data_IF_231101650611
#
_entry.id   IF_231101650611
#
_cell.length_a   1.000
_cell.length_b   1.000
_cell.length_c   1.000
_cell.angle_alpha   90.00
_cell.angle_beta   90.00
_cell.angle_gamma   90.00
#
_symmetry.space_group_name_H-M   'P 1'
#
loop_
_entity.id
_entity.type
_entity.pdbx_description
1 polymer ?
#
# COMPACT_ATOMS: atom_id res chain seq x y z
N UNK A 1 53.52 1.67 4.58
CA UNK A 1 52.10 1.70 3.38
C UNK A 1 51.38 0.47 4.32
N UNK A 2 51.85 -0.37 5.61
CA UNK A 2 50.94 -0.97 6.10
C UNK A 2 50.02 -0.11 7.27
N UNK A 3 50.70 1.46 7.79
CA UNK A 3 49.60 1.77 8.59
C UNK A 3 48.48 2.70 7.70
N UNK A 4 48.23 2.96 6.52
CA UNK A 4 47.77 3.45 5.78
C UNK A 4 46.58 2.60 5.48
N UNK A 5 46.85 0.99 5.15
CA UNK A 5 46.14 0.08 5.01
C UNK A 5 45.01 -0.04 6.36
N UNK A 6 45.32 0.20 7.31
CA UNK A 6 44.77 -0.24 8.16
C UNK A 6 43.69 0.75 8.96
N UNK A 7 43.49 2.31 8.69
CA UNK A 7 43.26 3.31 8.58
C UNK A 7 41.59 3.50 7.40
N UNK A 8 42.18 3.07 6.44
CA UNK A 8 41.50 2.44 5.32
C UNK A 8 40.46 1.63 6.05
N UNK A 9 40.70 0.37 6.33
CA UNK A 9 39.71 -0.83 7.02
C UNK A 9 39.10 -0.24 8.19
N UNK A 10 39.15 0.77 8.47
CA UNK A 10 38.67 0.99 10.24
C UNK A 10 37.68 2.54 9.22
N UNK A 11 38.25 3.05 8.69
CA UNK A 11 37.23 3.70 8.13
C UNK A 11 35.88 3.27 7.86
N UNK A 12 36.28 2.53 7.18
CA UNK A 12 35.11 0.92 6.25
C UNK A 12 34.34 0.63 7.32
N UNK A 13 34.67 0.25 8.40
CA UNK A 13 33.85 -0.14 9.32
C UNK A 13 32.80 0.72 10.20
N UNK A 14 33.71 1.97 10.51
CA UNK A 14 33.11 2.83 11.04
C UNK A 14 31.79 3.93 10.12
N UNK A 15 31.88 3.79 8.47
CA UNK A 15 30.83 4.07 8.01
C UNK A 15 29.55 3.50 8.23
N UNK A 16 28.73 4.41 8.78
CA UNK A 16 27.18 4.12 8.75
C UNK A 16 26.58 3.21 7.44
N UNK A 17 26.30 2.32 8.20
CA UNK A 17 25.13 1.86 6.84
C UNK A 17 24.22 2.70 6.92
N UNK A 18 24.20 3.60 5.86
CA UNK A 18 23.32 4.65 5.36
C UNK A 18 22.02 3.76 5.20
N UNK A 19 21.83 2.50 5.27
CA UNK A 19 20.53 2.08 4.77
C UNK A 19 19.52 2.97 5.60
N UNK A 20 19.16 3.39 4.67
CA UNK A 20 17.95 4.59 5.18
C UNK A 20 16.99 3.97 5.84
N UNK A 21 16.96 4.00 7.44
CA UNK A 21 15.08 3.61 7.85
C UNK A 21 14.91 4.29 7.98
N UNK A 22 13.49 3.69 6.68
CA UNK A 22 12.62 4.24 6.51
C UNK A 22 12.05 4.98 7.80
N UNK A 23 12.08 6.05 7.86
CA UNK A 23 11.60 7.10 9.14
C UNK A 23 9.84 6.89 9.48
N UNK A 24 9.63 5.97 10.40
CA UNK A 24 7.96 6.07 10.95
C UNK A 24 7.71 7.47 9.99
N UNK A 25 6.55 7.49 10.05
CA UNK A 25 5.31 8.57 9.67
C UNK A 25 5.22 9.58 10.67
N UNK A 26 5.61 10.82 10.46
CA UNK A 26 5.06 11.61 11.19
C UNK A 26 3.51 12.14 11.44
N UNK A 27 2.90 12.02 12.41
CA UNK A 27 1.36 12.03 12.36
C UNK A 27 0.73 11.01 12.80
N UNK A 28 -0.60 10.66 12.25
CA UNK A 28 -1.78 9.65 12.53
C UNK A 28 -1.31 8.94 11.63
N UNK A 29 -1.82 7.62 11.85
CA UNK A 29 -2.30 6.43 10.28
C UNK A 29 -3.69 6.89 10.18
N UNK A 30 -4.40 7.30 9.16
CA UNK A 30 -5.58 7.35 8.95
C UNK A 30 -5.94 6.26 8.10
N UNK A 31 -6.63 5.03 8.36
CA UNK A 31 -7.71 4.08 7.69
C UNK A 31 -8.50 4.00 6.96
N UNK A 32 -8.29 3.93 5.44
CA UNK A 32 -9.34 4.16 4.78
C UNK A 32 -10.24 3.14 4.21
N UNK A 33 -11.34 2.48 4.50
CA UNK A 33 -12.38 1.70 3.83
C UNK A 33 -12.69 2.38 2.44
N UNK A 34 -11.57 1.95 1.17
CA UNK A 34 -12.01 2.80 0.02
C UNK A 34 -13.22 2.96 -0.61
N UNK A 35 -14.72 1.47 -0.50
CA UNK A 35 -15.79 1.92 -1.12
C UNK A 35 -16.63 2.71 -0.38
N UNK A 36 -15.85 2.99 0.68
CA UNK A 36 -17.01 4.54 1.70
C UNK A 36 -16.58 5.52 1.87
N UNK A 37 -15.49 6.03 1.41
CA UNK A 37 -14.88 7.43 1.66
C UNK A 37 -14.99 8.46 0.73
N UNK A 38 -14.73 8.21 -0.82
CA UNK A 38 -14.76 9.02 -1.37
C UNK A 38 -15.28 8.66 -2.71
N UNK A 39 -16.34 8.71 -3.45
CA UNK A 39 -16.55 8.36 -5.01
C UNK A 39 -15.75 9.45 -6.19
N UNK A 40 -15.26 9.20 -6.63
CA UNK A 40 -14.03 9.89 -7.89
C UNK A 40 -14.95 9.74 -8.94
N UNK A 41 -15.24 8.82 -9.87
CA UNK A 41 -16.03 8.72 -10.83
C UNK A 41 -16.98 8.80 -10.92
N UNK A 42 -17.92 8.91 -9.97
CA UNK A 42 -19.54 9.33 -9.98
C UNK A 42 -20.55 8.28 -10.15
N UNK A 43 -20.04 6.81 -9.72
CA UNK A 43 -20.98 5.75 -10.25
C UNK A 43 -21.08 5.24 -8.68
N UNK A 44 -21.04 6.10 -7.15
CA UNK A 44 -21.64 6.01 -6.01
C UNK A 44 -21.32 4.70 -4.89
N UNK A 45 -19.93 4.63 -5.73
CA UNK A 45 -18.86 3.90 -5.15
C UNK A 45 -17.56 4.65 -4.74
N UNK A 46 -17.06 4.49 -3.43
CA UNK A 46 -15.43 5.05 -2.70
C UNK A 46 -14.53 4.08 -3.81
N UNK A 47 -13.33 5.02 -4.59
CA UNK A 47 -12.66 4.31 -5.36
C UNK A 47 -10.93 4.69 -4.92
N UNK A 48 -10.07 4.68 -5.38
CA UNK A 48 -8.68 4.90 -5.42
C UNK A 48 -8.47 6.31 -5.79
N UNK A 49 -9.12 6.75 -7.40
CA UNK A 49 -9.07 7.92 -7.59
C UNK A 49 -9.54 9.47 -6.58
N UNK A 50 -10.98 8.69 -6.23
CA UNK A 50 -11.30 9.59 -4.78
C UNK A 50 -10.64 10.21 -3.51
N UNK A 51 -10.11 9.10 -3.62
CA UNK A 51 -8.87 9.01 -2.44
C UNK A 51 -7.86 9.65 -2.57
N UNK A 52 -7.28 9.82 -4.29
CA UNK A 52 -6.48 10.75 -4.64
C UNK A 52 -6.58 12.02 -4.27
N UNK A 53 -7.75 12.51 -4.85
CA UNK A 53 -8.24 13.72 -4.43
C UNK A 53 -8.65 14.15 -3.25
N UNK A 54 -8.76 13.44 -1.97
CA UNK A 54 -8.50 14.16 -0.51
C UNK A 54 -7.20 14.08 -0.26
N UNK A 55 -6.11 13.44 -0.72
CA UNK A 55 -4.80 13.70 -0.38
C UNK A 55 -4.48 14.92 0.34
N UNK A 56 -4.91 16.11 -0.77
CA UNK A 56 -4.33 17.48 0.02
C UNK A 56 -5.30 17.62 1.40
N UNK A 57 -6.90 17.10 1.35
CA UNK A 57 -7.55 17.28 2.55
C UNK A 57 -6.83 16.10 3.81
N UNK A 58 -6.52 14.94 3.59
CA UNK A 58 -5.76 14.09 4.77
C UNK A 58 -4.30 14.90 5.57
N UNK A 59 -3.64 15.83 3.86
CA UNK A 59 -2.77 16.22 4.48
C UNK A 59 -2.83 17.54 5.68
N UNK A 60 -3.78 18.51 5.05
CA UNK A 60 -4.44 19.45 6.11
C UNK A 60 -4.74 19.05 7.88
N UNK A 61 -4.89 17.57 7.74
CA UNK A 61 -4.87 17.17 9.32
C UNK A 61 -4.30 16.78 9.43
N UNK A 62 -2.94 16.91 9.15
CA UNK A 62 -1.40 16.27 9.66
C UNK A 62 -1.35 14.46 9.47
N UNK A 63 -2.18 14.19 8.79
CA UNK A 63 -2.04 12.68 8.73
C UNK A 63 -0.62 12.00 8.17
N UNK A 64 0.14 11.22 8.52
CA UNK A 64 1.06 11.03 7.92
C UNK A 64 1.44 9.57 7.57
N UNK A 65 0.16 9.04 7.41
CA UNK A 65 0.49 7.83 7.00
C UNK A 65 -1.41 7.43 6.53
N UNK A 66 -1.67 6.55 5.30
CA UNK A 66 -2.57 6.17 5.05
C UNK A 66 -2.86 4.68 4.59
N UNK A 67 -3.71 4.16 5.34
CA UNK A 67 -3.75 2.63 5.53
C UNK A 67 -4.95 2.22 4.22
N UNK A 68 -4.98 1.97 3.69
CA UNK A 68 -5.90 0.87 2.47
C UNK A 68 -6.36 -0.27 3.13
N UNK A 69 -7.33 -0.46 3.32
CA UNK A 69 -8.23 -2.08 3.44
C UNK A 69 -7.78 -2.88 1.90
N UNK A 70 -8.12 -3.99 1.87
CA UNK A 70 -7.98 -4.53 1.03
C UNK A 70 -8.92 -4.16 -0.92
N UNK A 71 -8.18 -4.02 -1.13
CA UNK A 71 -8.77 -3.02 -3.08
C UNK A 71 -8.40 -4.64 -3.91
N UNK A 72 -8.00 -5.62 -3.63
CA UNK A 72 -7.75 -6.85 -4.83
C UNK A 72 -9.39 -7.26 -4.96
N UNK A 73 -9.77 -8.09 -6.06
CA UNK A 73 -10.96 -8.77 -6.50
C UNK A 73 -11.32 -9.61 -5.24
N UNK A 74 -12.36 -9.44 -4.57
CA UNK A 74 -13.03 -10.27 -3.80
C UNK A 74 -14.36 -10.53 -4.47
N UNK A 75 -14.94 -11.91 -3.47
CA UNK A 75 -17.16 -11.48 -3.87
C UNK A 75 -17.39 -11.11 -2.44
N UNK A 76 -16.78 -10.71 -1.37
CA UNK A 76 -17.58 -10.56 -0.27
C UNK A 76 -16.85 -8.65 -0.60
N UNK A 77 -17.86 -8.06 0.31
CA UNK A 77 -17.65 -6.25 0.32
C UNK A 77 -16.63 -6.12 1.65
N UNK A 78 -16.42 -6.52 2.06
CA UNK A 78 -15.03 -6.51 3.16
C UNK A 78 -13.85 -6.39 2.17
N UNK A 79 -13.70 -7.54 0.92
CA UNK A 79 -12.42 -7.52 0.26
C UNK A 79 -11.50 -8.09 0.77
N UNK A 80 -11.43 -9.36 1.91
CA UNK A 80 -10.19 -10.09 2.56
C UNK A 80 -10.46 -11.32 2.28
N UNK A 81 -11.15 -11.93 1.65
CA UNK A 81 -11.11 -13.43 0.72
C UNK A 81 -10.81 -13.00 -0.73
N UNK A 82 -9.51 -12.90 -0.70
CA UNK A 82 -9.23 -12.08 -2.72
C UNK A 82 -9.37 -13.24 -3.18
N UNK A 83 -9.31 -13.11 -4.49
CA UNK A 83 -9.13 -14.14 -5.70
C UNK A 83 -8.56 -13.96 -6.83
N UNK A 84 -7.95 -12.28 -6.51
CA UNK A 84 -6.69 -12.22 -7.34
C UNK A 84 -5.22 -11.27 -6.63
N UNK A 85 -4.53 -11.89 -6.17
CA UNK A 85 -3.53 -10.72 -5.65
C UNK A 85 -2.86 -9.81 -6.49
N UNK A 86 -2.95 -9.80 -7.66
CA UNK A 86 -1.95 -9.08 -8.66
C UNK A 86 -3.20 -8.06 -9.49
N UNK A 87 -4.29 -7.94 -9.07
CA UNK A 87 -5.28 -7.24 -9.95
C UNK A 87 -5.74 -5.85 -8.82
N UNK A 88 -6.56 -4.99 -9.55
CA UNK A 88 -7.33 -3.87 -8.51
C UNK A 88 -8.53 -4.05 -8.83
N UNK A 89 -9.96 -4.56 -7.87
CA UNK A 89 -10.98 -4.54 -7.78
C UNK A 89 -11.53 -3.34 -8.97
N UNK A 90 -12.23 -3.76 -10.17
CA UNK A 90 -12.63 -2.72 -11.43
C UNK A 90 -13.61 -1.68 -10.64
N UNK A 91 -14.22 -2.16 -9.24
CA UNK A 91 -14.86 -1.39 -8.96
C UNK A 91 -14.46 -0.49 -7.95
N UNK A 92 -13.21 -0.43 -7.66
CA UNK A 92 -12.19 0.20 -6.98
C UNK A 92 -11.42 1.19 -8.16
N UNK A 93 -11.13 1.04 -8.54
CA UNK A 93 -10.52 1.77 -10.14
C UNK A 93 -9.63 1.17 -10.94
N UNK A 94 -8.20 1.23 -10.69
CA UNK A 94 -7.29 0.62 -11.79
C UNK A 94 -6.20 0.64 -11.27
N UNK A 95 -4.89 -0.07 -12.25
CA UNK A 95 -3.57 0.36 -11.80
C UNK A 95 -3.40 1.99 -11.67
N UNK A 96 -3.33 2.56 -12.64
CA UNK A 96 -3.37 4.00 -13.21
C UNK A 96 -4.11 5.13 -11.82
N UNK A 97 -4.80 4.46 -11.71
CA UNK A 97 -5.44 5.33 -10.62
C UNK A 97 -4.68 5.31 -9.00
N UNK A 98 -4.35 3.77 -8.46
CA UNK A 98 -3.16 3.73 -7.58
C UNK A 98 -1.84 4.01 -7.87
N UNK A 99 -1.43 4.18 -9.06
CA UNK A 99 -0.28 4.89 -9.61
C UNK A 99 -0.21 6.40 -9.02
N UNK A 100 -1.74 7.41 -9.72
CA UNK A 100 -1.93 8.53 -9.03
C UNK A 100 -1.91 8.60 -7.65
N UNK A 101 -2.89 7.97 -6.54
CA UNK A 101 -2.86 8.15 -5.29
C UNK A 101 -1.21 7.91 -4.63
N UNK A 102 -0.47 7.14 -5.35
CA UNK A 102 0.83 6.60 -4.47
C UNK A 102 1.89 7.78 -4.78
N UNK A 103 1.61 8.46 -5.95
CA UNK A 103 2.26 10.07 -6.61
C UNK A 103 2.01 10.52 -5.50
N UNK A 104 0.87 11.28 -5.20
CA UNK A 104 -0.35 12.03 -4.25
C UNK A 104 0.36 12.46 -2.94
N UNK A 105 0.61 10.98 -2.63
CA UNK A 105 0.73 10.55 -1.00
C UNK A 105 2.31 10.68 -0.65
N UNK A 106 3.04 10.39 -1.61
CA UNK A 106 4.75 10.64 -1.71
C UNK A 106 5.21 12.58 -1.81
N UNK A 107 4.16 13.35 -2.87
CA UNK A 107 4.45 14.73 -2.90
C UNK A 107 3.67 15.09 -1.65
N UNK A 108 2.84 14.76 -0.78
CA UNK A 108 2.74 15.36 0.37
C UNK A 108 3.33 14.81 1.86
N UNK A 109 4.30 13.86 1.34
CA UNK A 109 5.22 13.14 2.73
C UNK A 109 4.11 12.20 3.09
N UNK A 110 3.19 11.30 2.62
CA UNK A 110 2.31 10.93 3.51
C UNK A 110 2.74 9.38 3.02
N UNK A 111 2.81 8.21 3.76
CA UNK A 111 3.34 7.09 3.76
C UNK A 111 1.63 6.34 3.37
N UNK A 112 1.99 5.39 2.28
CA UNK A 112 0.78 4.42 1.74
C UNK A 112 1.11 3.43 1.79
N UNK A 113 0.36 2.77 2.97
CA UNK A 113 0.01 1.29 3.57
C UNK A 113 -0.83 0.73 2.71
N UNK A 114 -0.54 -1.00 2.38
CA UNK A 114 -1.95 -1.59 1.45
C UNK A 114 -2.04 -2.91 2.47
N UNK A 115 -2.97 -3.29 2.82
CA UNK A 115 -3.15 -4.81 3.47
C UNK A 115 -2.68 -5.83 2.11
N UNK A 116 -2.27 -6.34 3.03
CA UNK A 116 -1.61 -7.79 2.45
C UNK A 116 -2.15 -9.20 2.87
N UNK A 117 -3.50 -9.47 2.21
CA UNK A 117 -3.96 -10.68 2.54
C UNK A 117 -3.31 -11.85 2.38
N UNK A 118 -2.36 -12.75 3.41
CA UNK A 118 -1.48 -13.70 3.29
C UNK A 118 -1.76 -14.81 4.24
N UNK A 119 -3.05 -14.84 4.98
CA UNK A 119 -3.06 -15.53 5.57
C UNK A 119 -4.35 -16.96 5.31
N UNK A 120 -5.02 -16.48 4.45
CA UNK A 120 -6.14 -16.89 3.40
C UNK A 120 -6.11 -16.46 2.20
N UNK A 121 -7.17 -17.09 1.31
CA UNK A 121 -7.20 -16.73 -0.33
C UNK A 121 -8.96 -17.40 0.29
N UNK A 122 -9.83 -16.56 -0.95
CA UNK A 122 -10.94 -17.00 -1.27
C UNK A 122 -10.93 -18.04 -1.57
N UNK A 123 -12.14 -18.65 -1.38
CA UNK A 123 -12.82 -20.18 -1.74
C UNK A 123 -12.83 -20.09 -3.34
N UNK A 124 -12.74 -19.20 -3.96
CA UNK A 124 -13.10 -18.98 -5.40
C UNK A 124 -11.38 -18.69 -6.09
N UNK A 125 -10.61 -18.43 -5.15
CA UNK A 125 -9.20 -18.09 -5.75
C UNK A 125 -9.26 -19.57 -6.71
N UNK A 126 -7.99 -19.20 -7.63
CA UNK A 126 -7.83 -20.48 -8.68
C UNK A 126 -6.31 -21.27 -7.69
N UNK A 127 -6.02 -20.72 -6.77
CA UNK A 127 -5.45 -21.72 -6.30
C UNK A 127 -5.68 -22.84 -5.17
N UNK A 128 -6.85 -22.33 -4.55
CA UNK A 128 -7.90 -22.85 -3.82
C UNK A 128 -8.91 -24.13 -4.87
N UNK A 129 -9.23 -23.49 -5.84
CA UNK A 129 -10.36 -24.89 -6.80
C UNK A 129 -9.24 -25.97 -7.55
N UNK A 130 -8.04 -25.25 -7.76
CA UNK A 130 -6.78 -26.14 -7.97
C UNK A 130 -6.72 -27.03 -6.77
N UNK A 131 -6.36 -26.58 -5.70
CA UNK A 131 -6.25 -27.60 -4.70
C UNK A 131 -7.33 -28.64 -4.62
N UNK A 132 -8.59 -28.05 -4.58
CA UNK A 132 -9.79 -29.14 -4.24
C UNK A 132 -9.91 -30.14 -5.50
N UNK A 133 -9.68 -30.12 -6.20
CA UNK A 133 -9.87 -30.34 -7.69
C UNK A 133 -8.65 -31.70 -7.92
N UNK A 134 -7.88 -31.50 -7.17
CA UNK A 134 -6.65 -32.62 -6.94
C UNK A 134 -6.80 -33.55 -6.03
N UNK A 135 -7.79 -33.54 -5.66
CA UNK A 135 -8.13 -34.34 -4.17
C UNK A 135 -8.82 -35.64 -4.71
#
# INVERSE_FOLDING_TARGET
MRRWLSLLLLACLLAPLAGGASALPRGAAYEIFTPSFYDGDGDGTGDLLGIAEKVPYLSSLSIGALWLTPFYPSPSYHRYDVTDYQAIDPALGSLEDFSLLAARCREADIKLIIDLVINHSSSQHPWFLSAVSSL
#
